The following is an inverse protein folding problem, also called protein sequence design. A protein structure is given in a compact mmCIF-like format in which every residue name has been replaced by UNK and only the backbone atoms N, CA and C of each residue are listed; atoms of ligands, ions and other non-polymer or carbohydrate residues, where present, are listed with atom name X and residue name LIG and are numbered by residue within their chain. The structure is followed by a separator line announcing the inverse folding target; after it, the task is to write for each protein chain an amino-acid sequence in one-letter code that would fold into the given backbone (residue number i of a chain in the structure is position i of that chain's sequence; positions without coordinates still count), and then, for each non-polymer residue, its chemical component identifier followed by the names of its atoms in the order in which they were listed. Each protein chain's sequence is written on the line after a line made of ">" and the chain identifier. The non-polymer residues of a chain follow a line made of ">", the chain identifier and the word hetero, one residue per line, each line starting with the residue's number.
data_IF_887082647063
#
_entry.id   IF_887082647063
#
_cell.length_a   1.000
_cell.length_b   1.000
_cell.length_c   1.000
_cell.angle_alpha   90.00
_cell.angle_beta   90.00
_cell.angle_gamma   90.00
#
_symmetry.space_group_name_H-M   'P 1'
#
loop_
_entity.id
_entity.type
_entity.pdbx_description
1 polymer ?
#
# COMPACT_ATOMS: atom_id res chain seq x y z
N UNK A 1 9.90 87.57 34.74
CA UNK A 1 10.26 86.07 35.67
C UNK A 1 10.27 84.94 34.35
N UNK A 2 11.32 84.82 33.79
CA UNK A 2 12.64 84.25 34.13
C UNK A 2 13.42 84.32 35.17
N UNK A 3 13.88 83.03 35.05
CA UNK A 3 14.59 82.13 35.89
C UNK A 3 13.50 80.43 36.49
N UNK A 4 14.34 79.42 36.47
CA UNK A 4 14.38 78.06 37.76
C UNK A 4 13.79 77.23 37.07
N UNK A 5 14.08 76.62 35.89
CA UNK A 5 14.22 75.57 35.94
C UNK A 5 15.41 74.72 34.78
N UNK A 6 17.06 75.49 35.48
CA UNK A 6 17.50 74.78 34.39
C UNK A 6 18.77 75.35 35.66
N UNK A 7 19.85 73.74 36.08
CA UNK A 7 20.67 73.30 36.59
C UNK A 7 19.83 73.25 38.21
N UNK A 8 20.06 71.29 38.17
CA UNK A 8 20.03 70.74 39.43
C UNK A 8 20.14 69.64 39.12
N UNK A 9 19.80 68.77 37.85
CA UNK A 9 20.12 67.20 37.52
C UNK A 9 21.16 66.77 36.73
N UNK A 10 22.24 67.50 36.42
CA UNK A 10 23.70 67.16 36.37
C UNK A 10 24.07 66.73 37.55
N UNK A 11 24.94 65.27 37.30
CA UNK A 11 25.99 64.27 38.28
C UNK A 11 24.88 63.82 39.34
N UNK A 12 24.18 62.56 38.64
CA UNK A 12 24.38 61.52 39.30
C UNK A 12 24.07 59.89 38.33
N UNK A 13 24.56 58.96 38.48
CA UNK A 13 24.67 57.90 37.90
C UNK A 13 24.96 57.94 36.53
N UNK A 14 26.08 58.51 36.10
CA UNK A 14 26.36 58.08 34.54
C UNK A 14 27.89 56.85 34.94
N UNK A 15 27.34 55.74 35.27
CA UNK A 15 27.95 54.72 35.68
C UNK A 15 27.89 53.35 35.57
N UNK A 16 27.01 53.24 34.41
CA UNK A 16 26.98 51.68 34.10
C UNK A 16 27.13 51.31 32.50
N UNK A 17 27.80 51.68 32.25
CA UNK A 17 28.86 51.42 30.46
C UNK A 17 29.79 50.95 30.94
N UNK A 18 30.32 50.00 31.63
CA UNK A 18 32.04 49.59 31.33
C UNK A 18 31.57 47.97 31.65
N UNK A 19 31.12 47.18 31.02
CA UNK A 19 31.34 45.44 30.91
C UNK A 19 31.59 45.30 29.35
N UNK A 20 33.09 45.88 28.84
CA UNK A 20 33.63 45.25 27.79
C UNK A 20 34.53 43.70 28.19
N UNK A 21 33.48 43.23 27.95
CA UNK A 21 33.66 41.49 28.47
C UNK A 21 34.09 41.43 27.14
N UNK A 22 35.61 41.20 26.66
CA UNK A 22 36.14 40.58 25.30
C UNK A 22 35.86 39.23 25.58
N UNK A 23 34.80 39.01 25.31
CA UNK A 23 34.01 37.15 24.81
C UNK A 23 35.95 36.20 23.74
N UNK A 24 36.05 35.58 24.73
CA UNK A 24 36.86 34.86 23.32
C UNK A 24 36.26 34.30 22.26
N UNK A 25 36.76 34.26 21.44
CA UNK A 25 36.03 34.06 19.87
C UNK A 25 35.39 32.50 20.31
N UNK A 26 34.08 32.81 20.23
CA UNK A 26 33.36 31.38 20.16
C UNK A 26 34.15 30.70 19.32
N UNK A 27 34.78 29.59 19.60
CA UNK A 27 34.83 28.21 18.13
C UNK A 27 33.64 28.55 17.19
N UNK A 28 33.83 28.78 16.33
CA UNK A 28 32.68 28.82 14.98
C UNK A 28 31.63 27.41 14.92
N UNK A 29 30.59 27.68 15.30
CA UNK A 29 29.46 26.47 15.74
C UNK A 29 30.44 25.59 14.35
N UNK A 30 30.92 24.31 14.71
CA UNK A 30 31.04 23.43 13.59
C UNK A 30 29.12 23.01 13.21
N UNK A 31 29.13 23.68 12.09
CA UNK A 31 27.75 23.44 11.80
C UNK A 31 28.20 21.92 10.80
N UNK A 32 27.13 21.30 11.28
CA UNK A 32 27.33 20.03 11.65
C UNK A 32 26.73 19.60 9.88
N UNK A 33 27.39 19.15 8.76
CA UNK A 33 27.23 19.02 7.51
C UNK A 33 25.90 18.05 7.32
N UNK A 34 25.09 18.63 6.37
CA UNK A 34 23.56 18.11 6.18
C UNK A 34 24.01 16.95 5.74
N UNK A 35 22.92 16.18 6.28
CA UNK A 35 22.90 14.53 6.38
C UNK A 35 23.13 13.97 4.32
N UNK A 36 23.98 13.14 4.29
CA UNK A 36 23.74 12.47 2.63
C UNK A 36 22.69 11.83 2.47
N UNK A 37 22.03 11.58 1.51
CA UNK A 37 21.24 10.33 1.28
C UNK A 37 21.27 9.30 1.77
N UNK A 38 22.55 8.43 1.56
CA UNK A 38 22.30 7.07 2.24
C UNK A 38 22.31 6.95 3.92
N UNK A 39 22.83 8.11 4.70
CA UNK A 39 22.73 8.54 6.01
C UNK A 39 21.30 8.58 6.54
N UNK A 40 19.97 9.28 5.26
CA UNK A 40 18.77 9.52 5.44
C UNK A 40 18.30 8.01 5.16
N UNK A 41 18.73 7.50 4.22
CA UNK A 41 17.76 6.54 4.14
C UNK A 41 18.51 5.36 4.96
N UNK A 42 19.40 4.83 5.56
CA UNK A 42 19.74 3.91 6.72
C UNK A 42 18.65 4.54 7.59
N UNK A 43 18.91 5.74 8.04
CA UNK A 43 17.63 6.13 9.27
C UNK A 43 16.55 5.78 9.18
N UNK A 44 16.18 5.67 8.06
CA UNK A 44 14.47 5.14 7.47
C UNK A 44 14.62 3.98 7.59
N UNK A 45 15.74 3.21 7.11
CA UNK A 45 15.26 1.62 6.93
C UNK A 45 15.94 0.85 8.71
N UNK A 46 16.14 1.82 9.40
CA UNK A 46 16.22 1.09 11.02
C UNK A 46 14.82 0.98 11.12
N UNK A 47 14.54 2.45 11.57
CA UNK A 47 12.89 2.46 11.34
C UNK A 47 11.88 0.99 11.23
N UNK A 48 12.09 1.10 10.03
CA UNK A 48 11.06 0.31 8.94
C UNK A 48 11.26 -0.98 9.98
N UNK A 49 12.61 -1.99 10.08
CA UNK A 49 13.19 -2.86 10.86
C UNK A 49 12.88 -2.69 12.16
N UNK A 50 12.53 -1.70 12.95
CA UNK A 50 11.84 -2.03 14.20
C UNK A 50 10.51 -2.02 14.09
N UNK A 51 9.68 -2.14 12.86
CA UNK A 51 8.37 -2.31 13.01
C UNK A 51 7.80 -1.04 13.20
N UNK A 52 8.90 0.43 12.49
CA UNK A 52 7.80 1.91 13.31
C UNK A 52 7.56 2.54 11.46
N UNK A 53 6.23 1.88 10.82
CA UNK A 53 6.76 1.56 9.32
C UNK A 53 6.16 3.10 9.31
N UNK A 54 5.22 3.85 10.22
CA UNK A 54 4.90 5.40 9.98
C UNK A 54 6.45 6.40 9.95
N UNK A 55 6.76 6.13 10.98
CA UNK A 55 8.10 6.65 10.94
C UNK A 55 9.30 6.75 10.02
N UNK A 56 9.37 5.43 9.65
CA UNK A 56 9.97 5.02 8.61
C UNK A 56 9.31 6.07 6.80
N UNK A 57 8.39 5.93 7.36
CA UNK A 57 7.42 6.67 5.75
C UNK A 57 7.86 8.02 5.66
N UNK A 58 7.92 9.07 6.96
CA UNK A 58 8.23 9.83 7.66
C UNK A 58 9.38 10.34 7.12
N UNK A 59 10.67 9.43 7.40
CA UNK A 59 12.27 9.84 6.68
C UNK A 59 12.11 9.76 5.31
N UNK A 60 11.90 8.44 5.25
CA UNK A 60 11.88 8.66 3.39
C UNK A 60 11.52 9.76 2.96
N UNK A 61 9.87 10.51 3.06
CA UNK A 61 9.83 11.91 2.61
C UNK A 61 10.24 12.92 2.97
N UNK A 62 11.16 12.64 3.77
CA UNK A 62 11.94 13.79 4.00
C UNK A 62 13.52 13.90 3.20
N UNK A 63 13.88 12.33 2.97
CA UNK A 63 14.59 12.01 2.07
C UNK A 63 14.56 12.48 0.63
N UNK A 64 13.27 12.05 0.47
CA UNK A 64 13.01 12.71 -1.16
C UNK A 64 12.94 13.98 -0.94
N UNK A 65 12.46 14.82 -0.17
CA UNK A 65 12.62 16.40 -0.23
C UNK A 65 14.08 17.15 -0.71
N UNK A 66 14.95 16.47 -0.17
CA UNK A 66 16.50 16.98 0.22
C UNK A 66 17.00 16.47 -0.88
N UNK A 67 16.16 15.11 -1.80
CA UNK A 67 17.01 14.71 -3.14
C UNK A 67 16.21 14.50 -4.28
N UNK A 68 15.42 15.48 -4.90
CA UNK A 68 14.38 14.92 -5.37
C UNK A 68 14.45 14.51 -7.02
N UNK A 69 15.90 14.30 -6.71
CA UNK A 69 16.14 13.40 -7.97
C UNK A 69 16.33 12.03 -7.73
N UNK A 70 16.37 11.81 -6.84
CA UNK A 70 16.70 10.66 -6.46
C UNK A 70 15.73 9.55 -6.41
N UNK A 71 15.28 8.48 -7.10
CA UNK A 71 13.85 7.72 -7.18
C UNK A 71 13.93 6.39 -5.77
N UNK A 72 14.62 6.56 -5.25
CA UNK A 72 14.87 5.55 -3.64
C UNK A 72 14.22 5.55 -2.68
N UNK A 73 13.77 6.58 -2.43
CA UNK A 73 12.83 7.17 -1.09
C UNK A 73 11.48 7.01 -1.27
N UNK A 74 10.75 7.01 -2.86
CA UNK A 74 9.92 7.05 -3.08
C UNK A 74 9.73 5.33 -3.74
N UNK A 75 10.75 4.37 -4.02
CA UNK A 75 10.54 3.34 -4.06
C UNK A 75 10.72 2.58 -3.12
N UNK A 76 10.86 3.03 -1.65
CA UNK A 76 10.90 2.51 -0.57
C UNK A 76 9.23 2.34 0.55
N UNK A 77 8.59 3.94 -0.47
CA UNK A 77 7.54 4.73 0.64
C UNK A 77 6.36 4.04 -0.77
N UNK A 78 6.30 3.35 -1.49
CA UNK A 78 5.72 2.30 -2.69
C UNK A 78 5.22 1.27 -2.13
N UNK A 79 6.91 0.43 -1.94
CA UNK A 79 6.48 -1.00 -1.25
C UNK A 79 5.77 -1.05 0.21
N UNK A 80 6.33 -0.12 0.94
CA UNK A 80 5.81 0.16 2.39
C UNK A 80 4.32 -0.13 2.69
N UNK A 81 3.64 0.94 1.81
CA UNK A 81 1.98 1.03 1.55
C UNK A 81 1.39 -0.31 0.84
N UNK A 82 2.41 -0.67 -0.09
CA UNK A 82 1.68 -1.25 -1.26
C UNK A 82 1.56 -2.72 -0.12
N UNK A 83 2.82 -3.59 0.93
CA UNK A 83 2.28 -4.33 1.99
C UNK A 83 1.82 -4.06 2.90
N UNK A 84 1.28 -2.33 3.24
CA UNK A 84 0.23 -2.32 4.05
C UNK A 84 -1.06 -2.67 3.75
N UNK A 85 -1.51 -2.62 2.38
CA UNK A 85 -2.08 -2.73 1.41
C UNK A 85 -3.27 -1.72 1.70
N UNK A 86 -2.09 0.01 1.38
CA UNK A 86 -2.41 1.02 0.89
C UNK A 86 -2.20 1.36 -0.43
N UNK A 87 -3.44 0.67 -1.13
CA UNK A 87 -2.90 0.54 -2.66
C UNK A 87 -3.05 2.00 -3.15
N UNK A 88 -3.98 2.75 -2.94
CA UNK A 88 -4.08 4.24 -3.58
C UNK A 88 -2.63 4.99 -3.32
N UNK A 89 -2.34 4.95 -1.65
CA UNK A 89 -0.84 5.73 -1.44
C UNK A 89 0.25 4.94 -2.32
N UNK A 90 0.22 3.83 -2.20
CA UNK A 90 1.37 2.81 -3.02
C UNK A 90 1.55 3.11 -4.34
N UNK A 91 0.14 3.33 -5.31
CA UNK A 91 0.64 4.01 -6.44
C UNK A 91 0.64 5.46 -7.09
N UNK A 92 0.37 6.46 -5.98
CA UNK A 92 1.02 7.83 -5.72
C UNK A 92 2.90 7.65 -5.89
N UNK A 93 3.21 6.88 -5.04
CA UNK A 93 4.58 7.00 -4.81
C UNK A 93 5.22 6.15 -6.01
N UNK A 94 4.96 5.12 -6.58
CA UNK A 94 5.42 4.25 -7.48
C UNK A 94 5.11 5.34 -8.59
N UNK A 95 4.31 6.04 -8.96
CA UNK A 95 3.92 7.24 -10.17
C UNK A 95 5.23 8.34 -10.11
N UNK A 96 5.62 8.74 -8.79
CA UNK A 96 6.71 9.47 -8.27
C UNK A 96 8.02 8.71 -9.31
N UNK A 97 8.23 7.56 -8.74
CA UNK A 97 9.40 6.78 -9.10
C UNK A 97 9.29 6.57 -10.53
N UNK A 98 8.36 6.88 -11.48
CA UNK A 98 8.30 6.55 -12.78
C UNK A 98 8.74 8.26 -13.03
N UNK A 99 8.19 9.16 -12.64
CA UNK A 99 9.06 10.57 -13.06
C UNK A 99 10.52 10.75 -13.42
N UNK A 100 10.98 9.64 -12.09
CA UNK A 100 12.58 9.87 -12.03
C UNK A 100 13.30 8.61 -12.96
N UNK A 101 12.20 7.99 -13.04
CA UNK A 101 13.12 6.38 -14.07
C UNK A 101 11.48 6.08 -14.51
N UNK A 102 11.24 6.36 -15.63
CA UNK A 102 10.42 5.67 -16.38
C UNK A 102 10.16 4.48 -16.87
N UNK A 103 11.52 3.99 -16.72
CA UNK A 103 11.74 2.13 -16.86
C UNK A 103 11.55 1.45 -15.95
N UNK A 104 11.14 1.93 -14.86
CA UNK A 104 11.08 1.13 -13.11
C UNK A 104 10.43 0.03 -13.34
N UNK A 105 10.72 -1.30 -13.74
CA UNK A 105 9.54 -2.52 -13.70
C UNK A 105 9.03 -2.71 -12.27
N UNK A 106 9.69 -2.12 -11.22
CA UNK A 106 9.12 -2.55 -10.03
C UNK A 106 7.69 -1.72 -10.08
N UNK A 107 8.00 0.00 -10.02
CA UNK A 107 6.91 1.01 -9.96
C UNK A 107 5.84 0.23 -10.91
N UNK A 108 6.49 0.02 -12.14
CA UNK A 108 5.23 -0.52 -12.94
C UNK A 108 4.58 -1.69 -12.10
N UNK A 109 4.54 -2.59 -11.33
CA UNK A 109 4.10 -3.75 -10.69
C UNK A 109 3.09 -3.22 -9.63
N UNK A 110 4.14 -2.56 -9.44
CA UNK A 110 3.12 -1.37 -8.24
C UNK A 110 1.96 -1.44 -8.39
N UNK A 111 2.39 -0.37 -9.10
CA UNK A 111 0.87 0.41 -10.09
C UNK A 111 -0.17 -0.47 -10.28
N UNK A 112 -0.03 -1.72 -11.51
CA UNK A 112 -0.87 -2.84 -11.55
C UNK A 112 -1.27 -3.09 -10.72
N UNK A 113 -0.52 -3.91 -10.16
CA UNK A 113 -1.50 -4.58 -9.18
C UNK A 113 -2.45 -4.16 -8.02
N UNK A 114 -1.53 -3.18 -7.33
CA UNK A 114 -2.72 -2.11 -6.69
C UNK A 114 -3.91 -1.47 -7.22
N UNK A 115 -3.61 -1.61 -8.60
CA UNK A 115 -4.60 -0.54 -9.17
C UNK A 115 -5.83 -1.88 -9.32
N UNK A 116 -5.76 -3.13 -9.33
CA UNK A 116 -6.48 -4.65 -9.60
C UNK A 116 -6.92 -4.40 -8.20
N UNK A 117 -6.11 -4.52 -7.11
CA UNK A 117 -7.14 -4.86 -5.85
C UNK A 117 -7.45 -4.16 -5.44
N UNK A 118 -7.56 -2.68 -5.98
CA UNK A 118 -8.53 -1.48 -5.20
C UNK A 118 -9.61 -1.48 -6.42
N UNK A 119 -9.60 -1.73 -7.95
CA UNK A 119 -10.67 -2.46 -8.20
C UNK A 119 -11.78 -3.32 -8.09
N UNK A 120 -10.93 -4.40 -7.81
CA UNK A 120 -11.33 -5.40 -7.18
C UNK A 120 -12.51 -5.39 -6.07
N UNK A 121 -12.06 -4.91 -5.03
CA UNK A 121 -12.63 -4.15 -3.51
C UNK A 121 -14.03 -3.66 -4.41
N UNK A 122 -13.56 -2.73 -4.95
CA UNK A 122 -14.82 -1.52 -5.39
C UNK A 122 -15.75 -2.03 -6.06
N UNK A 123 -15.50 -3.07 -7.08
CA UNK A 123 -16.64 -4.09 -7.23
C UNK A 123 -17.27 -4.74 -6.02
N UNK A 124 -16.12 -5.49 -5.53
CA UNK A 124 -17.18 -6.45 -4.20
C UNK A 124 -17.71 -5.82 -3.65
N UNK A 125 -17.50 -4.42 -3.00
CA UNK A 125 -18.21 -3.61 -2.38
C UNK A 125 -19.90 -2.90 -3.13
N UNK A 126 -20.00 -2.66 -4.65
CA UNK A 126 -20.91 -2.47 -5.41
C UNK A 126 -21.64 -3.49 -5.33
N UNK A 127 -20.91 -4.53 -5.77
CA UNK A 127 -22.14 -6.34 -5.46
C UNK A 127 -22.49 -6.26 -4.27
N UNK A 128 -22.07 -6.11 -3.26
CA UNK A 128 -22.66 -6.20 -1.65
C UNK A 128 -23.99 -5.54 -1.75
N UNK A 129 -23.61 -4.16 -2.12
CA UNK A 129 -24.61 -3.11 -2.17
C UNK A 129 -25.99 -3.58 -3.20
N UNK A 130 -25.97 -4.23 -4.04
CA UNK A 130 -26.59 -4.54 -5.46
C UNK A 130 -26.75 -3.63 -6.14
N UNK A 131 -25.43 -2.47 -6.19
CA UNK A 131 -25.19 -1.39 -7.13
C UNK A 131 -24.39 -1.82 -8.43
N UNK A 132 -24.32 -3.38 -8.58
CA UNK A 132 -23.31 -3.75 -9.51
C UNK A 132 -24.36 -4.22 -10.61
N UNK A 133 -25.08 -2.73 -11.64
CA UNK A 133 -25.78 -3.38 -12.63
C UNK A 133 -25.89 -2.50 -13.95
N UNK A 134 -26.78 -2.92 -15.09
CA UNK A 134 -26.50 -1.84 -15.52
C UNK A 134 -25.20 -2.12 -16.67
N UNK A 135 -24.55 -0.47 -17.34
CA UNK A 135 -23.79 -0.09 -18.10
C UNK A 135 -22.59 -0.61 -16.80
N UNK A 136 -22.19 -0.29 -15.54
CA UNK A 136 -21.07 -0.32 -14.81
C UNK A 136 -21.00 -2.15 -14.87
N UNK A 137 -21.86 -2.67 -14.94
CA UNK A 137 -21.93 -4.46 -14.74
C UNK A 137 -20.86 -4.76 -16.81
N UNK A 138 -21.64 -3.87 -17.01
CA UNK A 138 -21.53 -4.08 -18.60
C UNK A 138 -19.38 -3.76 -18.79
N UNK A 139 -19.70 -2.75 -18.81
CA UNK A 139 -18.41 -2.20 -18.32
C UNK A 139 -16.82 -3.30 -17.59
N UNK A 140 -17.24 -3.25 -16.40
CA UNK A 140 -16.53 -4.16 -15.11
C UNK A 140 -16.48 -5.86 -15.88
N UNK A 141 -17.34 -6.03 -16.78
CA UNK A 141 -16.42 -7.49 -17.79
C UNK A 141 -16.24 -7.33 -18.68
N UNK A 142 -15.73 -6.19 -19.37
CA UNK A 142 -15.09 -5.89 -20.24
C UNK A 142 -13.74 -5.61 -20.12
N UNK A 143 -13.57 -4.81 -18.88
CA UNK A 143 -12.42 -4.66 -18.19
C UNK A 143 -12.00 -5.86 -17.96
N UNK A 144 -12.55 -7.10 -16.79
CA UNK A 144 -11.73 -8.42 -17.07
C UNK A 144 -11.75 -9.51 -18.02
N UNK A 145 -12.34 -9.32 -19.25
CA UNK A 145 -12.24 -9.77 -20.20
C UNK A 145 -10.63 -9.64 -20.92
N UNK A 146 -10.82 -8.01 -20.59
CA UNK A 146 -9.21 -7.41 -21.58
C UNK A 146 -8.11 -7.90 -20.64
N UNK A 147 -8.56 -7.81 -19.39
CA UNK A 147 -7.48 -8.43 -18.38
C UNK A 147 -6.72 -9.40 -18.58
N UNK A 148 -7.56 -10.63 -19.02
CA UNK A 148 -7.52 -11.92 -19.15
C UNK A 148 -6.90 -12.18 -20.45
N UNK A 149 -7.43 -11.27 -21.48
CA UNK A 149 -6.83 -11.70 -22.82
C UNK A 149 -5.06 -11.15 -22.87
N UNK A 150 -5.09 -9.87 -21.87
CA UNK A 150 -3.94 -9.86 -22.01
C UNK A 150 -2.51 -10.74 -21.16
N UNK A 151 -3.37 -11.08 -19.97
CA UNK A 151 -2.44 -12.43 -19.66
C UNK A 151 -2.38 -13.69 -20.34
N UNK A 152 -3.13 -13.83 -21.63
CA UNK A 152 -2.57 -14.89 -22.53
C UNK A 152 -3.59 -16.09 -22.02
N UNK A 153 -4.87 -15.79 -21.37
CA UNK A 153 -5.79 -16.94 -20.95
C UNK A 153 -7.08 -16.38 -21.55
N UNK A 154 -7.52 -17.01 -22.61
CA UNK A 154 -8.43 -17.16 -23.27
C UNK A 154 -9.45 -17.83 -22.75
N UNK A 155 -9.50 -19.20 -22.28
CA UNK A 155 -10.19 -20.22 -21.95
C UNK A 155 -10.73 -19.86 -20.52
N UNK A 156 -12.01 -19.48 -19.99
CA UNK A 156 -12.54 -19.17 -19.32
C UNK A 156 -12.48 -20.49 -18.21
N UNK A 157 -13.10 -21.67 -18.63
CA UNK A 157 -13.35 -23.22 -17.99
C UNK A 157 -12.63 -23.99 -19.25
N UNK A 158 -12.60 -24.94 -19.11
CA UNK A 158 -11.94 -25.91 -19.74
C UNK A 158 -13.43 -26.58 -19.95
N UNK A 159 -13.91 -26.58 -21.21
CA UNK A 159 -14.95 -27.72 -21.69
C UNK A 159 -15.22 -29.28 -20.50
N UNK A 160 -16.09 -29.31 -20.16
CA UNK A 160 -16.21 -30.08 -19.20
C UNK A 160 -15.73 -31.64 -20.01
N UNK A 161 -14.51 -32.73 -20.08
CA UNK A 161 -14.46 -33.47 -20.56
C UNK A 161 -15.19 -34.30 -20.63
N UNK A 162 -15.78 -34.62 -21.76
CA UNK A 162 -16.86 -35.53 -22.14
C UNK A 162 -16.90 -37.09 -21.67
N UNK A 163 -17.50 -37.37 -20.51
CA UNK A 163 -16.99 -38.65 -19.55
C UNK A 163 -17.11 -39.12 -20.49
N UNK A 164 -16.46 -40.82 -21.11
CA UNK A 164 -16.61 -41.76 -21.78
C UNK A 164 -17.99 -42.05 -21.72
N UNK A 165 -19.01 -42.21 -22.71
CA UNK A 165 -20.04 -43.15 -22.17
C UNK A 165 -19.81 -44.27 -22.09
N UNK A 166 -20.58 -44.79 -20.71
CA UNK A 166 -20.36 -46.26 -19.88
C UNK A 166 -21.29 -47.07 -20.72
N UNK A 167 -20.42 -48.56 -21.45
CA UNK A 167 -21.54 -49.26 -22.33
C UNK A 167 -22.73 -49.35 -21.60
N UNK A 168 -23.65 -50.11 -22.20
CA UNK A 168 -25.25 -50.37 -21.21
C UNK A 168 -25.28 -51.63 -20.73
N UNK A 169 -25.16 -51.91 -19.53
CA UNK A 169 -25.12 -52.69 -18.64
C UNK A 169 -26.57 -53.61 -19.67
N UNK A 170 -25.79 -54.67 -19.93
CA UNK A 170 -26.89 -56.11 -20.73
C UNK A 170 -27.53 -56.31 -19.05
N UNK A 171 -29.09 -56.32 -18.79
CA UNK A 171 -29.89 -56.85 -18.05
C UNK A 171 -29.85 -58.17 -17.75
N UNK A 172 -29.98 -59.30 -16.69
CA UNK A 172 -30.13 -60.31 -17.09
C UNK A 172 -31.66 -60.61 -17.01
N UNK A 173 -31.99 -61.49 -17.82
CA UNK A 173 -33.53 -62.13 -18.34
C UNK A 173 -34.11 -62.74 -16.81
N UNK A 174 -34.93 -62.29 -16.71
CA UNK A 174 -35.89 -62.99 -15.46
C UNK A 174 -35.84 -64.55 -15.66
N UNK A 175 -35.08 -65.17 -14.14
CA UNK A 175 -35.62 -67.22 -14.22
C UNK A 175 -36.38 -66.43 -13.21
N UNK A 176 -37.80 -67.04 -13.53
CA UNK A 176 -39.07 -67.91 -12.74
C UNK A 176 -38.71 -68.89 -12.12
N UNK A 177 -38.41 -68.80 -10.64
CA UNK A 177 -38.33 -70.03 -9.93
C UNK A 177 -39.61 -70.18 -8.95
N UNK A 178 -40.43 -70.92 -8.47
CA UNK A 178 -41.34 -71.52 -7.89
C UNK A 178 -41.15 -72.02 -6.84
N UNK A 179 -42.06 -72.22 -5.40
CA UNK A 179 -41.71 -72.68 -3.90
C UNK A 179 -40.48 -73.14 -3.22
N UNK A 180 -40.99 -72.48 -1.95
CA UNK A 180 -40.70 -72.37 -0.49
C UNK A 180 -41.10 -71.85 0.63
N UNK A 181 -41.64 -72.21 1.22
CA UNK A 181 -42.64 -71.52 2.56
C UNK A 181 -41.43 -71.22 3.47
N UNK A 182 -41.51 -70.17 4.14
CA UNK A 182 -41.39 -69.76 5.43
C UNK A 182 -42.05 -68.38 5.69
N UNK A 183 -43.62 -68.41 6.74
CA UNK A 183 -44.01 -67.61 7.01
C UNK A 183 -44.06 -66.90 8.38
N UNK A 184 -42.94 -65.85 8.84
CA UNK A 184 -42.46 -65.45 9.93
C UNK A 184 -42.87 -65.42 11.25
N UNK A 185 -44.37 -65.19 11.13
CA UNK A 185 -45.35 -64.18 12.32
C UNK A 185 -46.38 -65.33 12.81
N UNK A 186 -46.16 -66.94 13.30
CA UNK A 186 -47.12 -67.63 14.21
C UNK A 186 -46.91 -68.10 15.62
N UNK A 187 -45.47 -67.34 15.97
CA UNK A 187 -44.89 -67.33 17.46
C UNK A 187 -45.25 -66.42 18.43
N UNK A 188 -46.48 -65.31 18.16
CA UNK A 188 -47.20 -65.07 19.18
C UNK A 188 -48.69 -64.86 19.10
N UNK A 189 -48.76 -66.39 20.50
CA UNK A 189 -49.78 -66.08 20.96
C UNK A 189 -49.72 -66.69 22.49
#
# INVERSE_FOLDING_TARGET
>A
MTRSVSLLAAIACALTLSACGTTPPAKPPVVAAPPTMEEMMSKAAQAASSGSNEAALGLWQQAATAFPADKQPWVRMAQTRYEAGQYGEAILNAQEVLVRDPADKLANSVIAISGLRLSTRALADLSRQNNLSGPLRAESQDLAKLLRESLGESVLVPPPEKTPARPPRKQPSKRTADEGSANPFNALK
#
